data_IF_775993218028
#
_entry.id   IF_775993218028
#
_cell.length_a   1.000
_cell.length_b   1.000
_cell.length_c   1.000
_cell.angle_alpha   90.00
_cell.angle_beta   90.00
_cell.angle_gamma   90.00
#
_symmetry.space_group_name_H-M   'P 1'
#
loop_
_entity.id
_entity.type
_entity.pdbx_description
1 polymer ?
#
# COMPACT_ATOMS: atom_id res chain seq x y z
N UNK A 1 -86.55 1.28 18.68
CA UNK A 1 -86.76 -0.31 19.25
C UNK A 1 -85.25 -0.71 19.04
N UNK A 2 -84.52 -0.59 20.35
CA UNK A 2 -84.90 -2.20 21.28
C UNK A 2 -84.16 -3.39 20.45
N UNK A 3 -82.73 -3.82 20.67
CA UNK A 3 -82.48 -4.16 22.03
C UNK A 3 -80.45 -4.37 21.83
N UNK A 4 -79.77 -3.84 22.68
CA UNK A 4 -78.87 -4.67 23.98
C UNK A 4 -78.78 -6.08 23.06
N UNK A 5 -78.15 -6.59 23.90
CA UNK A 5 -76.71 -6.82 24.51
C UNK A 5 -75.59 -7.99 24.51
N UNK A 6 -74.45 -7.70 24.44
CA UNK A 6 -73.00 -8.43 25.76
C UNK A 6 -73.01 -9.55 25.39
N UNK A 7 -71.73 -10.13 24.74
CA UNK A 7 -70.95 -11.05 25.53
C UNK A 7 -69.74 -10.77 25.47
N UNK A 8 -68.73 -10.92 26.87
CA UNK A 8 -67.08 -10.67 27.12
C UNK A 8 -66.85 -11.87 26.72
N UNK A 9 -65.30 -12.09 26.92
CA UNK A 9 -64.49 -12.62 26.59
C UNK A 9 -62.80 -12.74 26.33
N UNK A 10 -62.77 -12.48 27.78
CA UNK A 10 -61.31 -12.23 28.12
C UNK A 10 -60.43 -12.54 27.58
N UNK A 11 -59.18 -11.45 27.46
CA UNK A 11 -57.64 -11.49 27.12
C UNK A 11 -57.06 -12.10 28.10
N UNK A 12 -55.29 -12.72 28.20
CA UNK A 12 -54.40 -12.40 27.92
C UNK A 12 -53.25 -13.46 26.96
N UNK A 13 -51.91 -12.55 26.48
CA UNK A 13 -50.45 -12.68 26.56
C UNK A 13 -50.34 -14.06 25.38
N UNK A 14 -49.23 -13.55 25.07
CA UNK A 14 -47.96 -13.41 24.48
C UNK A 14 -47.40 -15.39 24.67
N UNK A 15 -46.96 -15.57 23.06
CA UNK A 15 -45.71 -16.26 23.17
C UNK A 15 -44.97 -15.83 22.11
N UNK A 16 -44.20 -14.54 21.62
CA UNK A 16 -43.42 -14.57 20.62
C UNK A 16 -42.15 -15.73 20.48
N UNK A 17 -42.60 -16.61 19.94
CA UNK A 17 -41.53 -17.66 19.02
C UNK A 17 -41.46 -18.31 17.85
N UNK A 18 -41.29 -18.08 17.34
CA UNK A 18 -41.07 -18.16 15.67
C UNK A 18 -40.54 -16.90 14.80
N UNK A 19 -39.18 -16.65 14.96
CA UNK A 19 -38.85 -16.46 13.68
C UNK A 19 -37.22 -16.69 13.25
N UNK A 20 -37.45 -17.94 11.96
CA UNK A 20 -37.16 -18.80 11.25
C UNK A 20 -35.33 -18.23 11.65
N UNK A 21 -34.47 -19.33 11.65
CA UNK A 21 -32.98 -19.53 11.38
C UNK A 21 -33.42 -19.80 9.67
N UNK A 22 -32.54 -18.40 8.74
CA UNK A 22 -32.88 -19.10 7.82
C UNK A 22 -31.67 -17.89 7.01
N UNK A 23 -30.71 -18.82 6.52
CA UNK A 23 -29.15 -18.46 6.45
C UNK A 23 -28.73 -16.93 5.61
N UNK A 24 -27.94 -15.91 6.54
CA UNK A 24 -27.20 -15.02 6.00
C UNK A 24 -26.03 -15.76 5.40
N UNK A 25 -25.75 -16.24 4.96
CA UNK A 25 -24.34 -16.56 4.39
C UNK A 25 -24.63 -15.76 3.66
N UNK A 26 -23.86 -14.16 3.72
CA UNK A 26 -23.83 -13.37 2.72
C UNK A 26 -22.81 -12.15 3.52
N UNK A 27 -21.61 -11.85 2.63
CA UNK A 27 -20.69 -12.88 1.62
C UNK A 27 -19.18 -12.83 2.24
N UNK A 28 -18.28 -13.28 1.32
CA UNK A 28 -16.71 -13.16 1.54
C UNK A 28 -17.01 -12.13 0.93
N UNK A 29 -16.44 -11.17 2.03
CA UNK A 29 -16.69 -9.62 1.46
C UNK A 29 -15.71 -9.69 -0.02
N UNK A 30 -16.28 -9.39 -0.87
CA UNK A 30 -15.48 -9.08 -2.38
C UNK A 30 -14.56 -7.71 -1.75
N UNK A 31 -13.33 -7.91 -1.35
CA UNK A 31 -12.65 -6.82 -1.06
C UNK A 31 -12.35 -6.01 -2.42
N UNK A 32 -13.53 -4.93 -2.09
CA UNK A 32 -13.30 -3.69 -3.04
C UNK A 32 -11.81 -2.96 -2.51
N UNK A 33 -11.07 -3.38 -3.52
CA UNK A 33 -10.07 -2.33 -3.79
C UNK A 33 -10.29 -0.88 -3.94
N UNK A 34 -9.65 -0.26 -2.40
CA UNK A 34 -9.98 1.15 -2.07
C UNK A 34 -8.76 1.94 -2.94
N UNK A 35 -9.46 2.38 -3.85
CA UNK A 35 -8.45 3.30 -4.56
C UNK A 35 -7.73 4.30 -3.75
N UNK A 36 -6.34 4.80 -3.85
CA UNK A 36 -4.98 5.37 -2.67
C UNK A 36 -5.82 6.88 -2.76
N UNK A 37 -6.06 7.84 -3.25
CA UNK A 37 -6.85 8.91 -3.46
C UNK A 37 -8.05 8.74 -2.64
N UNK A 38 -8.52 8.14 -2.26
CA UNK A 38 -9.83 7.72 -1.52
C UNK A 38 -9.42 7.84 -0.28
N UNK A 39 -8.84 6.29 -0.21
CA UNK A 39 -8.30 6.31 1.49
C UNK A 39 -6.99 7.48 1.53
N UNK A 40 -6.41 8.30 0.73
CA UNK A 40 -5.93 9.27 1.65
C UNK A 40 -6.69 10.58 2.22
N UNK A 41 -7.91 10.76 1.20
CA UNK A 41 -9.38 11.48 1.77
C UNK A 41 -9.54 11.07 2.73
N UNK A 42 -10.07 9.98 3.33
CA UNK A 42 -10.98 9.63 4.58
C UNK A 42 -9.44 9.53 5.53
N UNK A 43 -8.12 9.32 5.49
CA UNK A 43 -7.23 9.58 6.68
C UNK A 43 -7.43 11.07 6.79
N UNK A 44 -7.25 11.95 5.52
CA UNK A 44 -6.90 13.47 6.25
C UNK A 44 -8.54 13.77 7.18
N UNK A 45 -9.24 12.75 6.70
CA UNK A 45 -10.72 13.51 7.60
C UNK A 45 -10.76 13.07 9.42
N UNK A 46 -9.93 11.97 9.53
CA UNK A 46 -9.49 11.25 10.52
C UNK A 46 -8.74 12.87 11.10
N UNK A 47 -7.60 12.57 10.38
CA UNK A 47 -5.73 13.50 11.35
C UNK A 47 -6.85 15.32 11.51
N UNK A 48 -8.06 15.73 10.85
CA UNK A 48 -8.55 16.80 11.26
C UNK A 48 -9.49 16.82 12.76
N UNK A 49 -9.73 15.58 13.16
CA UNK A 49 -10.21 15.56 14.44
C UNK A 49 -11.71 15.04 14.19
N UNK A 50 -12.35 14.41 12.49
CA UNK A 50 -13.77 13.95 13.14
C UNK A 50 -13.71 12.30 13.15
N UNK A 51 -14.81 12.14 13.83
CA UNK A 51 -15.44 10.81 14.70
C UNK A 51 -15.10 9.79 14.10
N UNK A 52 -14.45 9.05 14.44
CA UNK A 52 -13.86 7.89 13.81
C UNK A 52 -15.24 6.66 13.07
N UNK A 53 -16.21 6.95 14.63
CA UNK A 53 -17.60 6.41 14.11
C UNK A 53 -18.12 6.92 13.05
N UNK A 54 -18.42 8.54 13.23
CA UNK A 54 -19.47 9.01 11.87
C UNK A 54 -18.54 8.29 10.65
N UNK A 55 -16.93 8.98 11.00
CA UNK A 55 -16.64 8.38 9.02
C UNK A 55 -16.41 6.68 8.90
N UNK A 56 -16.56 6.07 9.46
CA UNK A 56 -16.77 4.59 9.67
C UNK A 56 -18.45 4.35 8.68
N UNK A 57 -19.34 4.73 9.63
CA UNK A 57 -20.89 4.74 9.03
C UNK A 57 -20.98 5.27 7.92
N UNK A 58 -20.50 6.45 7.63
CA UNK A 58 -20.35 7.25 6.03
C UNK A 58 -19.50 6.59 4.87
N UNK A 59 -18.19 5.44 5.57
CA UNK A 59 -17.43 5.55 4.07
C UNK A 59 -18.13 3.59 4.33
N UNK A 60 -18.38 3.30 5.16
CA UNK A 60 -18.61 2.07 5.22
C UNK A 60 -17.59 0.53 5.48
N UNK A 61 -16.57 1.86 6.18
CA UNK A 61 -15.15 0.38 6.72
C UNK A 61 -15.31 0.46 7.75
N UNK A 62 -14.60 -0.48 8.46
CA UNK A 62 -14.44 -0.99 10.18
C UNK A 62 -13.81 0.29 10.82
N UNK A 63 -13.91 0.15 12.04
CA UNK A 63 -13.03 1.20 12.63
C UNK A 63 -11.37 0.60 12.59
N UNK A 64 -11.65 -0.43 13.08
CA UNK A 64 -10.23 -0.77 13.15
C UNK A 64 -9.53 -0.42 11.41
N UNK A 65 -10.33 -0.73 10.81
CA UNK A 65 -9.45 -0.71 9.12
C UNK A 65 -9.31 0.75 8.66
N UNK A 66 -10.04 1.80 9.47
CA UNK A 66 -9.64 3.10 9.36
C UNK A 66 -8.62 3.30 10.42
N UNK A 67 -8.47 3.32 11.57
CA UNK A 67 -7.23 3.09 12.57
C UNK A 67 -6.22 2.76 11.97
N UNK A 68 -6.20 1.13 11.45
CA UNK A 68 -4.89 0.71 10.52
C UNK A 68 -4.60 2.00 9.02
N UNK A 69 -5.08 2.48 8.96
CA UNK A 69 -5.09 3.33 7.64
C UNK A 69 -4.38 4.40 7.95
N UNK A 70 -4.97 5.15 9.27
CA UNK A 70 -4.48 6.05 10.23
C UNK A 70 -3.08 5.94 10.31
N UNK A 71 -2.70 4.52 10.94
CA UNK A 71 -1.33 3.99 11.28
C UNK A 71 -0.21 4.17 10.56
N UNK A 72 -0.65 3.70 8.98
CA UNK A 72 0.05 3.57 8.05
C UNK A 72 0.34 5.28 7.39
N UNK A 73 -0.50 5.23 7.43
CA UNK A 73 -0.32 7.04 6.91
C UNK A 73 0.83 8.13 8.43
N UNK A 74 0.73 7.76 9.41
CA UNK A 74 1.33 8.75 9.89
C UNK A 74 2.99 7.66 10.11
N UNK A 75 2.81 6.57 10.07
CA UNK A 75 4.41 5.64 9.62
C UNK A 75 5.05 6.33 8.15
N UNK A 76 4.10 6.33 7.40
CA UNK A 76 4.37 6.77 5.91
C UNK A 76 4.93 8.60 5.93
N UNK A 77 4.21 9.25 6.68
CA UNK A 77 4.61 10.47 6.87
C UNK A 77 6.02 10.49 7.19
N UNK A 78 6.15 9.99 8.71
CA UNK A 78 7.09 9.73 9.77
C UNK A 78 8.52 9.27 8.57
N UNK A 79 8.35 8.10 8.08
CA UNK A 79 9.48 7.77 6.64
C UNK A 79 9.64 9.06 5.50
N UNK A 80 8.77 9.97 5.14
CA UNK A 80 8.62 10.85 4.15
C UNK A 80 10.17 12.13 5.15
N UNK A 81 9.36 12.58 6.55
CA UNK A 81 10.21 13.31 7.06
C UNK A 81 11.47 12.68 7.56
N UNK A 82 11.83 11.79 7.43
CA UNK A 82 13.40 10.53 8.03
C UNK A 82 14.08 10.90 6.58
N UNK A 83 13.29 10.55 5.91
CA UNK A 83 14.06 10.87 3.78
C UNK A 83 14.10 12.52 3.81
N UNK A 84 15.29 13.08 4.79
CA UNK A 84 16.15 13.95 4.62
C UNK A 84 16.15 14.35 3.20
N UNK A 85 15.62 15.32 2.77
CA UNK A 85 15.64 15.42 0.77
C UNK A 85 17.05 15.02 0.09
N UNK A 86 17.23 13.99 0.17
CA UNK A 86 18.31 13.32 -0.79
C UNK A 86 17.45 13.63 -2.23
N UNK A 87 18.50 14.78 -2.82
CA UNK A 87 17.98 14.99 -3.78
C UNK A 87 18.13 13.60 -4.85
N UNK A 88 16.61 13.05 -5.57
CA UNK A 88 17.05 11.88 -6.56
C UNK A 88 17.63 12.44 -7.53
N UNK A 89 18.04 13.12 -7.62
CA UNK A 89 19.14 13.80 -9.07
C UNK A 89 20.77 13.71 -7.84
N UNK A 90 21.07 13.95 -6.50
CA UNK A 90 21.91 13.58 -5.96
C UNK A 90 22.16 12.08 -5.39
N UNK A 91 21.46 11.19 -5.37
CA UNK A 91 21.57 9.92 -5.77
C UNK A 91 21.95 9.45 -6.92
N UNK A 92 21.53 10.04 -8.40
CA UNK A 92 21.14 9.40 -9.70
C UNK A 92 23.33 10.11 -9.94
N UNK A 93 23.61 11.15 -9.36
CA UNK A 93 25.11 11.78 -9.57
C UNK A 93 25.67 11.25 -9.16
N UNK A 94 25.08 10.51 -7.40
CA UNK A 94 26.26 9.58 -6.82
C UNK A 94 26.52 8.40 -7.43
N UNK A 95 25.48 7.56 -8.24
CA UNK A 95 25.95 6.59 -8.95
C UNK A 95 26.64 6.76 -10.47
N UNK A 96 26.12 8.07 -11.06
CA UNK A 96 27.20 8.61 -12.63
C UNK A 96 28.75 8.81 -11.62
N UNK A 97 28.69 9.20 -11.10
CA UNK A 97 30.27 9.40 -10.93
C UNK A 97 30.83 8.41 -10.31
N UNK A 98 30.29 7.68 -9.80
CA UNK A 98 30.46 5.99 -9.33
C UNK A 98 31.19 4.97 -10.78
N UNK A 99 29.94 5.26 -11.56
CA UNK A 99 30.21 4.54 -12.62
C UNK A 99 31.17 4.97 -13.48
N UNK A 100 31.01 6.25 -13.67
CA UNK A 100 32.70 6.57 -14.50
C UNK A 100 33.84 6.98 -13.67
N UNK A 101 33.80 6.53 -12.20
CA UNK A 101 34.86 5.72 -11.79
C UNK A 101 35.32 4.55 -11.93
N UNK A 102 34.65 3.53 -12.06
CA UNK A 102 35.09 2.40 -12.77
C UNK A 102 35.36 1.90 -13.88
N UNK A 103 34.92 3.06 -15.00
CA UNK A 103 35.03 3.32 -16.48
C UNK A 103 36.31 3.75 -16.69
N UNK A 104 36.55 4.70 -15.68
CA UNK A 104 37.90 5.41 -16.23
C UNK A 104 39.55 4.52 -15.91
N UNK A 105 39.12 3.58 -14.00
CA UNK A 105 39.87 2.55 -14.26
C UNK A 105 40.04 1.64 -14.99
N UNK A 106 38.89 1.33 -15.07
CA UNK A 106 39.23 -0.03 -16.33
C UNK A 106 39.52 0.33 -17.63
N UNK A 107 39.72 1.90 -17.96
CA UNK A 107 40.66 2.55 -19.31
C UNK A 107 41.91 2.25 -19.12
N UNK A 108 42.13 2.81 -17.86
CA UNK A 108 43.48 3.40 -17.42
C UNK A 108 44.23 1.56 -17.59
N UNK A 109 43.80 0.71 -17.41
CA UNK A 109 44.31 -1.21 -17.22
C UNK A 109 44.45 -1.17 -18.61
N UNK A 110 43.41 -0.84 -19.30
CA UNK A 110 43.11 -1.55 -20.70
C UNK A 110 44.15 -0.76 -21.69
N UNK A 111 44.62 0.69 -21.44
CA UNK A 111 46.12 1.33 -22.11
C UNK A 111 47.05 0.84 -21.73
N UNK A 112 47.59 0.70 -20.31
CA UNK A 112 48.62 -0.14 -20.16
C UNK A 112 49.07 -1.66 -20.60
N UNK A 113 47.35 -2.59 -20.78
CA UNK A 113 48.00 -3.29 -21.45
C UNK A 113 48.37 -3.23 -22.83
N UNK A 114 47.75 -2.25 -23.61
CA UNK A 114 47.96 -2.08 -25.26
C UNK A 114 49.47 -1.69 -24.96
N UNK A 115 49.93 -0.68 -24.26
CA UNK A 115 51.33 -0.13 -24.18
C UNK A 115 52.52 -1.15 -24.45
N UNK A 116 51.95 -2.50 -23.32
CA UNK A 116 52.72 -3.62 -23.36
C UNK A 116 53.17 -4.49 -24.72
N UNK A 117 51.61 -4.55 -24.81
CA UNK A 117 51.27 -5.43 -26.12
C UNK A 117 52.56 -4.22 -27.91
N UNK A 118 52.32 -3.27 -27.45
CA UNK A 118 53.25 -2.40 -28.48
C UNK A 118 54.52 -2.41 -28.13
N UNK A 119 54.76 -2.46 -27.04
CA UNK A 119 56.21 -2.70 -26.84
C UNK A 119 56.70 -4.35 -26.70
N UNK A 120 56.01 -5.27 -26.93
CA UNK A 120 56.36 -6.52 -27.20
C UNK A 120 56.88 -6.60 -28.87
N UNK A 121 57.74 -7.56 -28.88
CA UNK A 121 58.69 -8.01 -30.32
C UNK A 121 57.67 -8.70 -30.80
N UNK A 122 57.38 -8.50 -32.15
CA UNK A 122 56.40 -9.63 -33.11
C UNK A 122 57.50 -10.88 -32.70
N UNK A 123 57.24 -11.87 -32.20
CA UNK A 123 57.62 -12.94 -32.23
C UNK A 123 57.32 -13.76 -33.82
N UNK A 124 58.90 -14.06 -34.42
CA UNK A 124 58.79 -14.19 -35.67
C UNK A 124 57.95 -16.08 -35.51
N UNK A 125 57.03 -15.39 -36.93
CA UNK A 125 55.68 -16.85 -36.89
C UNK A 125 57.08 -17.83 -37.73
N UNK A 126 57.44 -18.83 -37.16
CA UNK A 126 58.29 -20.21 -37.82
C UNK A 126 57.59 -20.44 -38.34
N UNK A 127 57.58 -20.23 -39.80
CA UNK A 127 57.21 -20.88 -40.92
C UNK A 127 57.88 -22.73 -40.97
N UNK A 128 56.93 -23.68 -40.89
CA UNK A 128 56.90 -24.91 -40.97
C UNK A 128 57.05 -25.60 -42.59
N UNK A 129 58.57 -25.82 -42.58
CA UNK A 129 59.15 -26.75 -43.78
C UNK A 129 59.22 -28.37 -43.65
#
# INVERSE_FOLDING_TARGET
MLKKTDANGVAPEALEGARSATGSASGAAEVKRWPTGRKRGVVLRLLRGEPVDAVSREVGVTIAELEQWRELALAGMEAGLKARTSDPLEARLNDAVRRVGELSMENEILRKERELQARRPLTARRSST
#
